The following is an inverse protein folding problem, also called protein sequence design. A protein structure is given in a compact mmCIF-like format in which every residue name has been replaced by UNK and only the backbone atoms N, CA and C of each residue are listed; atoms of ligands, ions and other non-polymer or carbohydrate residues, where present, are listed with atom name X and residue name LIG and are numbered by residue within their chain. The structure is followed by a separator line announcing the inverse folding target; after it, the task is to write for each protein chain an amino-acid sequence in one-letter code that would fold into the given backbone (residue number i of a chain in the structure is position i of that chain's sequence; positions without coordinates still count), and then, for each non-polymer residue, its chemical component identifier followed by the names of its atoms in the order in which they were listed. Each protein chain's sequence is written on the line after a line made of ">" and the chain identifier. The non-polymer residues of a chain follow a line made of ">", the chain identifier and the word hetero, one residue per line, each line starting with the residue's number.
data_IF_995807524719
#
_entry.id   IF_995807524719
#
_cell.length_a   1.000
_cell.length_b   1.000
_cell.length_c   1.000
_cell.angle_alpha   90.00
_cell.angle_beta   90.00
_cell.angle_gamma   90.00
#
_symmetry.space_group_name_H-M   'P 1'
#
loop_
_entity.id
_entity.type
_entity.pdbx_description
1 polymer ?
#
# COMPACT_ATOMS: atom_id res chain seq x y z
N UNK A 1 1.03 -2.29 8.68
CA UNK A 1 1.00 -2.51 7.33
C UNK A 1 0.90 -3.30 6.74
N UNK A 2 0.08 -3.19 5.67
CA UNK A 2 -1.19 -3.58 4.87
C UNK A 2 -0.43 -3.57 3.16
N UNK A 3 1.18 -3.77 2.90
CA UNK A 3 1.06 -4.17 1.93
C UNK A 3 1.15 -5.66 1.77
N UNK A 4 1.66 -6.25 2.61
CA UNK A 4 1.57 -7.83 2.26
C UNK A 4 0.01 -8.60 2.38
N UNK A 5 -0.91 -7.71 3.04
CA UNK A 5 -2.56 -8.57 2.74
C UNK A 5 -2.90 -8.16 1.52
N UNK A 6 -2.28 -6.64 1.19
CA UNK A 6 -3.02 -6.42 -0.56
C UNK A 6 -2.03 -7.26 -1.64
N UNK A 7 -0.94 -7.52 -1.67
CA UNK A 7 -0.31 -8.29 -2.10
C UNK A 7 -0.76 -10.02 -2.08
N UNK A 8 -0.86 -10.63 -1.12
CA UNK A 8 -1.33 -11.82 -0.96
C UNK A 8 -3.33 -12.13 -1.52
N UNK A 9 -4.00 -11.13 -0.92
CA UNK A 9 -5.29 -11.02 -1.57
C UNK A 9 -5.15 -10.98 -3.09
N UNK A 10 -4.61 -10.11 -3.78
CA UNK A 10 -4.56 -10.33 -5.17
C UNK A 10 -3.93 -11.44 -6.02
N UNK A 11 -2.73 -11.88 -5.34
CA UNK A 11 -2.17 -13.50 -5.55
C UNK A 11 -3.13 -14.69 -5.91
N UNK A 12 -3.66 -14.62 -3.71
CA UNK A 12 -5.08 -15.65 -3.55
C UNK A 12 -5.99 -15.73 -4.49
N UNK A 13 -6.30 -14.62 -4.97
CA UNK A 13 -7.73 -14.18 -6.36
C UNK A 13 -7.26 -14.99 -7.23
N UNK A 14 -6.25 -14.55 -7.87
CA UNK A 14 -5.16 -14.72 -9.25
C UNK A 14 -5.10 -16.52 -9.31
N UNK A 15 -4.80 -17.17 -7.90
CA UNK A 15 -4.50 -18.86 -7.86
C UNK A 15 -5.83 -19.42 -8.01
N UNK A 16 -7.07 -18.61 -7.64
CA UNK A 16 -8.30 -19.53 -7.10
C UNK A 16 -9.48 -19.23 -8.41
N UNK A 17 -9.46 -18.15 -8.82
CA UNK A 17 -10.41 -17.71 -9.77
C UNK A 17 -10.34 -17.25 -11.54
N UNK A 18 -8.11 -17.24 -11.28
CA UNK A 18 -8.17 -17.00 -13.03
C UNK A 18 -8.52 -18.17 -13.99
N UNK A 19 -8.56 -19.08 -13.67
CA UNK A 19 -9.24 -20.12 -14.60
C UNK A 19 -10.89 -19.88 -14.89
N UNK A 20 -11.23 -19.35 -14.08
CA UNK A 20 -13.09 -19.21 -14.12
C UNK A 20 -13.33 -17.61 -14.60
N UNK A 21 -12.73 -17.14 -14.56
CA UNK A 21 -12.74 -15.41 -14.74
C UNK A 21 -12.18 -15.19 -15.86
N UNK A 22 -10.71 -15.79 -16.46
CA UNK A 22 -10.24 -15.73 -17.58
C UNK A 22 -9.88 -14.07 -17.20
N UNK A 23 -8.97 -14.28 -15.88
CA UNK A 23 -7.97 -12.71 -16.06
C UNK A 23 -7.23 -12.93 -16.76
N UNK A 24 -7.05 -11.19 -16.80
CA UNK A 24 -5.63 -10.51 -18.10
C UNK A 24 -4.83 -10.43 -16.60
N UNK A 25 -3.55 -11.62 -16.90
CA UNK A 25 -2.67 -11.52 -16.47
C UNK A 25 -1.77 -10.13 -15.76
N UNK A 26 -1.62 -9.69 -16.96
CA UNK A 26 -0.99 -8.38 -17.53
C UNK A 26 -1.29 -7.05 -16.57
N UNK A 27 -2.79 -6.78 -16.64
CA UNK A 27 -2.95 -5.96 -15.85
C UNK A 27 -3.69 -6.21 -14.46
N UNK A 28 -3.16 -7.14 -14.12
CA UNK A 28 -4.26 -8.05 -12.81
C UNK A 28 -2.57 -7.51 -11.66
N UNK A 29 -1.42 -8.15 -12.70
CA UNK A 29 -0.05 -8.05 -11.53
C UNK A 29 0.18 -6.77 -11.37
N UNK A 30 -0.35 -5.46 -12.12
CA UNK A 30 -0.30 -4.16 -11.88
C UNK A 30 -0.82 -3.89 -10.62
N UNK A 31 -2.18 -4.37 -10.56
CA UNK A 31 -3.22 -4.02 -9.13
C UNK A 31 -2.63 -3.40 -8.20
N UNK A 32 -2.31 -4.65 -7.96
CA UNK A 32 -2.13 -4.64 -6.37
C UNK A 32 -0.89 -3.22 -6.38
N UNK A 33 -0.02 -3.45 -7.13
CA UNK A 33 1.01 -2.17 -6.83
C UNK A 33 0.44 -0.80 -6.78
N UNK A 34 -0.73 -0.68 -7.31
CA UNK A 34 -1.47 0.40 -7.75
C UNK A 34 -2.37 0.68 -6.36
N UNK A 35 -2.74 0.00 -6.20
CA UNK A 35 -3.84 -0.05 -4.91
C UNK A 35 -2.84 0.19 -3.58
N UNK A 36 -2.15 -0.19 -3.26
CA UNK A 36 -0.75 -0.26 -2.19
C UNK A 36 -0.33 1.26 -2.47
N UNK A 37 -0.46 1.89 -3.79
CA UNK A 37 0.62 3.27 -3.99
C UNK A 37 -0.60 4.30 -3.54
N UNK A 38 -2.11 3.82 -3.82
CA UNK A 38 -3.30 5.03 -3.09
C UNK A 38 -3.58 4.98 -1.80
N UNK A 39 -3.31 3.49 -0.91
CA UNK A 39 -3.38 3.44 0.36
C UNK A 39 -2.16 3.86 0.92
N UNK A 40 -1.33 3.89 0.14
CA UNK A 40 0.17 4.59 1.08
C UNK A 40 -0.22 6.32 0.94
N UNK A 41 -0.31 6.75 -0.14
CA UNK A 41 -0.33 7.94 -0.12
C UNK A 41 -1.63 8.75 0.63
N UNK A 42 -3.17 7.90 0.92
CA UNK A 42 -3.82 8.09 1.48
C UNK A 42 -3.96 7.85 3.06
N UNK A 43 -2.81 7.11 3.63
CA UNK A 43 -3.37 6.56 4.99
C UNK A 43 -1.53 7.82 5.27
N UNK A 44 -0.68 8.18 4.48
CA UNK A 44 0.51 9.03 4.61
C UNK A 44 -0.02 10.27 4.51
N UNK A 45 -0.36 11.37 3.70
CA UNK A 45 -1.47 12.20 3.61
C UNK A 45 -2.39 12.75 4.60
N UNK A 46 -3.16 11.30 4.61
CA UNK A 46 -4.55 11.85 6.50
C UNK A 46 -3.03 11.84 7.89
N UNK A 47 -2.05 11.16 8.04
CA UNK A 47 -1.37 11.19 9.08
C UNK A 47 -0.73 12.85 8.96
N UNK A 48 -0.34 13.35 8.13
CA UNK A 48 0.33 14.43 8.11
C UNK A 48 -0.55 15.47 7.84
N UNK A 49 -1.65 15.56 7.59
CA UNK A 49 -2.75 16.51 7.50
C UNK A 49 -3.24 17.00 9.14
N UNK A 50 -3.62 15.53 9.70
CA UNK A 50 -4.45 15.95 11.05
C UNK A 50 -3.13 15.98 11.98
N UNK A 51 -1.86 15.52 11.65
CA UNK A 51 -0.87 15.53 12.72
C UNK A 51 -0.54 17.59 12.68
N UNK A 52 -0.05 18.05 11.25
CA UNK A 52 0.29 19.93 11.55
C UNK A 52 -0.81 20.56 11.45
N UNK A 53 -2.10 19.85 11.30
CA UNK A 53 -3.34 21.22 10.88
C UNK A 53 -4.03 20.85 12.46
N UNK A 54 -4.11 20.21 12.49
CA UNK A 54 -4.72 19.30 14.37
C UNK A 54 -4.50 19.16 15.38
N UNK A 55 -3.02 18.91 15.29
CA UNK A 55 -2.15 18.31 16.63
C UNK A 55 -3.01 17.26 16.96
N UNK A 56 -3.46 15.96 16.09
CA UNK A 56 -4.63 15.28 16.37
C UNK A 56 -3.44 13.91 15.89
N UNK A 57 -3.06 13.41 16.98
CA UNK A 57 -2.52 11.52 17.07
C UNK A 57 -3.45 11.00 17.08
N UNK A 58 -4.67 10.12 16.12
CA UNK A 58 -5.78 9.35 16.85
C UNK A 58 -5.78 7.80 15.71
N UNK A 59 -6.02 6.64 16.46
CA UNK A 59 -5.81 5.33 16.36
C UNK A 59 -7.06 5.58 15.16
N UNK A 60 -8.14 5.86 15.79
CA UNK A 60 -9.44 5.64 14.73
C UNK A 60 -8.98 6.92 13.01
N UNK A 61 -8.03 7.80 13.22
CA UNK A 61 -7.82 8.44 11.90
C UNK A 61 -6.93 7.53 11.01
N UNK A 62 -5.99 6.91 11.68
CA UNK A 62 -5.25 5.85 10.91
C UNK A 62 -6.03 4.61 10.30
N UNK A 63 -7.23 4.12 11.24
CA UNK A 63 -8.00 3.28 10.43
C UNK A 63 -8.89 3.26 9.71
N UNK A 64 -9.60 5.09 9.67
CA UNK A 64 -10.32 5.50 8.70
C UNK A 64 -9.70 5.72 7.23
N UNK A 65 -8.65 6.05 7.64
CA UNK A 65 -7.11 6.74 6.45
C UNK A 65 -7.18 5.47 5.49
N UNK A 66 -7.02 4.07 6.30
CA UNK A 66 -6.79 2.86 5.69
C UNK A 66 -7.55 2.19 4.90
N UNK A 67 -9.13 2.43 5.58
CA UNK A 67 -10.18 2.22 4.74
C UNK A 67 -10.42 2.82 3.51
N UNK A 68 -10.18 4.13 3.47
CA UNK A 68 -10.59 5.32 2.37
C UNK A 68 -9.80 4.63 1.58
N UNK A 69 -8.19 4.84 2.36
CA UNK A 69 -7.08 4.25 1.02
C UNK A 69 -7.45 2.86 0.10
N UNK A 70 -7.70 2.09 0.81
CA UNK A 70 -8.01 0.78 0.34
C UNK A 70 -9.08 0.98 -0.18
N UNK A 71 -10.29 1.32 -0.07
CA UNK A 71 -11.62 1.24 -1.28
C UNK A 71 -10.86 2.79 -2.28
N UNK A 72 -10.51 3.51 -2.33
CA UNK A 72 -10.22 4.29 -3.42
C UNK A 72 -9.09 3.44 -4.06
N UNK A 73 -8.41 2.94 -3.42
CA UNK A 73 -7.55 2.01 -4.65
C UNK A 73 -7.71 0.72 -5.36
N UNK A 74 -9.32 0.22 -4.81
CA UNK A 74 -9.90 -1.30 -5.18
C UNK A 74 -10.71 0.05 -6.24
N UNK A 75 -11.75 0.65 -6.22
CA UNK A 75 -12.50 1.33 -6.78
C UNK A 75 -10.98 2.12 -8.48
N UNK A 76 -10.51 2.44 -8.08
CA UNK A 76 -9.45 2.76 -8.88
C UNK A 76 -8.95 1.64 -10.28
N UNK A 77 -8.34 0.72 -9.45
CA UNK A 77 -8.19 -0.80 -9.58
C UNK A 77 -8.83 -1.69 -11.12
N UNK A 78 -10.21 -1.85 -9.86
CA UNK A 78 -11.91 -2.06 -11.02
C UNK A 78 -11.47 -0.83 -12.19
N UNK A 79 -12.29 0.37 -12.04
CA UNK A 79 -11.95 1.32 -13.10
C UNK A 79 -10.96 0.76 -14.23
N UNK A 80 -9.82 0.78 -14.42
CA UNK A 80 -8.26 0.25 -14.80
C UNK A 80 -8.62 -0.74 -15.36
N UNK A 81 -8.90 -1.90 -14.56
CA UNK A 81 -9.21 -3.13 -15.39
C UNK A 81 -9.93 -3.46 -16.59
N UNK A 82 -11.36 -2.80 -15.95
CA UNK A 82 -12.54 -2.55 -16.80
C UNK A 82 -11.97 -1.81 -17.73
N UNK A 83 -11.52 -0.86 -18.08
CA UNK A 83 -11.18 0.29 -19.11
C UNK A 83 -10.16 -0.46 -20.22
N UNK A 84 -9.59 -1.46 -20.33
CA UNK A 84 -8.76 -1.95 -21.16
C UNK A 84 -7.61 -1.80 -21.61
N UNK A 85 -6.51 -0.80 -20.93
CA UNK A 85 -5.69 -0.07 -21.17
C UNK A 85 -4.66 -0.99 -21.66
N UNK A 86 -4.29 -0.91 -23.00
CA UNK A 86 -3.40 -1.89 -23.60
C UNK A 86 -1.61 -1.51 -22.90
N UNK A 87 -1.05 -0.37 -22.23
CA UNK A 87 -0.23 0.48 -21.81
C UNK A 87 0.15 -0.38 -20.05
N UNK A 88 0.10 -1.25 -19.44
CA UNK A 88 0.69 -1.63 -18.65
C UNK A 88 2.31 -2.39 -18.24
N UNK A 89 2.96 -2.29 -17.17
CA UNK A 89 4.26 -2.77 -16.91
C UNK A 89 4.00 -4.41 -17.29
N UNK A 90 5.42 -4.87 -17.62
CA UNK A 90 4.72 -6.50 -18.06
C UNK A 90 4.80 -6.98 -16.60
N UNK A 91 4.43 -8.07 -16.77
CA UNK A 91 4.25 -8.90 -15.41
C UNK A 91 5.45 -9.10 -14.36
N UNK A 92 6.71 -9.51 -15.18
CA UNK A 92 8.54 -9.66 -14.72
C UNK A 92 8.69 -8.68 -14.01
N UNK A 93 8.14 -6.90 -14.79
CA UNK A 93 8.65 -6.43 -14.31
C UNK A 93 7.90 -5.60 -12.93
N UNK A 94 6.30 -6.02 -12.60
CA UNK A 94 5.42 -5.91 -11.34
C UNK A 94 5.44 -6.57 -10.91
N UNK A 95 6.31 -8.12 -10.42
CA UNK A 95 6.70 -9.01 -9.68
C UNK A 95 8.53 -8.31 -9.28
N UNK A 96 9.31 -8.01 -10.12
CA UNK A 96 10.74 -7.35 -9.25
C UNK A 96 10.09 -5.72 -8.66
N UNK A 97 8.96 -4.97 -8.95
CA UNK A 97 8.54 -4.14 -8.27
C UNK A 97 8.56 -4.50 -6.64
N UNK A 98 7.18 -5.34 -6.91
CA UNK A 98 6.92 -5.84 -5.78
C UNK A 98 7.46 -6.42 -4.66
N UNK A 99 8.65 -7.13 -5.39
CA UNK A 99 10.05 -7.59 -4.75
C UNK A 99 10.68 -6.83 -3.93
N UNK A 100 11.12 -5.39 -4.70
CA UNK A 100 11.97 -4.55 -4.12
C UNK A 100 11.00 -3.42 -3.49
N UNK A 101 10.00 -3.56 -2.99
CA UNK A 101 9.03 -2.56 -2.57
C UNK A 101 9.21 -3.82 -1.09
N UNK A 102 8.75 -5.10 -1.37
CA UNK A 102 8.97 -5.74 0.38
C UNK A 102 10.18 -6.14 0.88
N UNK A 103 11.01 -6.04 0.05
CA UNK A 103 12.81 -5.50 0.74
C UNK A 103 12.42 -4.26 1.71
N UNK A 104 12.27 -3.14 1.03
CA UNK A 104 12.18 -1.83 1.35
C UNK A 104 11.49 -1.72 2.68
N UNK A 105 10.11 -2.16 2.81
CA UNK A 105 8.76 -2.39 3.74
C UNK A 105 9.89 -2.85 4.88
N UNK A 106 10.39 -4.10 4.56
CA UNK A 106 10.73 -5.35 5.68
C UNK A 106 12.14 -4.61 6.37
N UNK A 107 12.84 -4.17 5.56
CA UNK A 107 14.20 -3.16 6.59
C UNK A 107 13.62 -2.08 6.90
N UNK A 108 12.75 -1.39 6.21
CA UNK A 108 12.21 -0.31 7.41
C UNK A 108 11.33 -0.57 8.12
N UNK A 109 11.35 -1.73 8.82
CA UNK A 109 10.29 -2.09 9.79
C UNK A 109 11.22 -2.39 10.56
N UNK A 110 12.02 -2.97 10.22
CA UNK A 110 13.28 -3.56 11.13
C UNK A 110 14.31 -2.43 11.76
N UNK A 111 14.96 -1.76 10.52
CA UNK A 111 15.84 -1.14 10.75
C UNK A 111 15.16 0.66 9.77
N UNK A 112 14.11 1.30 10.52
CA UNK A 112 13.60 2.58 9.87
C UNK A 112 14.52 3.85 9.71
N UNK A 113 14.70 4.15 8.42
CA UNK A 113 15.58 5.30 7.94
C UNK A 113 15.70 6.18 9.34
N UNK A 114 16.92 6.56 9.34
CA UNK A 114 17.10 7.99 10.32
C UNK A 114 16.65 9.16 9.54
N UNK A 115 15.47 9.33 9.11
CA UNK A 115 15.04 10.58 8.17
C UNK A 115 14.48 11.11 9.47
N UNK A 116 13.46 12.66 9.29
CA UNK A 116 12.75 13.00 10.19
C UNK A 116 11.42 12.14 10.54
N UNK A 117 11.01 12.05 9.19
CA UNK A 117 9.97 11.31 8.75
C UNK A 117 9.33 10.43 9.82
N UNK A 118 10.68 9.54 10.40
CA UNK A 118 10.47 8.41 11.47
C UNK A 118 11.18 8.57 12.41
N UNK A 119 11.24 9.97 12.81
CA UNK A 119 11.73 10.29 14.47
C UNK A 119 10.60 10.78 15.12
N UNK A 120 10.34 9.62 16.54
CA UNK A 120 9.61 10.04 17.48
C UNK A 120 10.03 11.02 18.36
N UNK A 121 9.40 12.15 18.30
CA UNK A 121 9.66 13.72 19.09
C UNK A 121 9.59 13.28 20.26
N UNK A 122 8.88 12.41 20.41
CA UNK A 122 8.67 12.52 21.88
C UNK A 122 8.78 11.35 22.95
N UNK A 123 9.12 10.35 22.05
CA UNK A 123 10.40 9.51 22.91
C UNK A 123 12.37 9.76 22.62
N UNK A 124 12.23 10.43 21.57
CA UNK A 124 13.50 11.18 21.02
C UNK A 124 14.07 9.16 20.26
N UNK A 125 13.37 8.84 19.63
CA UNK A 125 13.35 7.42 19.27
C UNK A 125 12.96 7.50 17.83
N UNK A 126 13.99 6.53 16.98
CA UNK A 126 13.96 6.17 15.82
C UNK A 126 12.47 5.16 15.10
N UNK A 127 12.61 4.09 16.79
CA UNK A 127 12.08 3.53 16.98
C UNK A 127 10.60 3.66 17.62
N UNK A 128 9.73 3.49 17.30
CA UNK A 128 8.67 3.31 18.26
C UNK A 128 8.53 2.44 19.76
N UNK A 129 9.11 2.95 20.49
CA UNK A 129 8.88 2.63 22.18
C UNK A 129 7.20 2.69 22.27
N UNK A 130 6.63 1.28 22.74
CA UNK A 130 5.59 1.25 23.82
C UNK A 130 5.91 0.89 25.28
N UNK A 131 5.61 1.71 25.60
CA UNK A 131 5.28 1.89 27.10
C UNK A 131 4.42 1.49 27.35
#
# INVERSE_FOLDING_TARGET
>A
MFFYPIVLYYFGVYILFSKKYQLHYKTWFFLPILVFLITFVTVFGSYYFFFYIFSLESMWIDIGSLFLGLTFGNLLAYRLYVKESAFLLSPSICFFTIFCLSIIFTSWTTKPPREEFFYDFKNETYQRSYD
#
